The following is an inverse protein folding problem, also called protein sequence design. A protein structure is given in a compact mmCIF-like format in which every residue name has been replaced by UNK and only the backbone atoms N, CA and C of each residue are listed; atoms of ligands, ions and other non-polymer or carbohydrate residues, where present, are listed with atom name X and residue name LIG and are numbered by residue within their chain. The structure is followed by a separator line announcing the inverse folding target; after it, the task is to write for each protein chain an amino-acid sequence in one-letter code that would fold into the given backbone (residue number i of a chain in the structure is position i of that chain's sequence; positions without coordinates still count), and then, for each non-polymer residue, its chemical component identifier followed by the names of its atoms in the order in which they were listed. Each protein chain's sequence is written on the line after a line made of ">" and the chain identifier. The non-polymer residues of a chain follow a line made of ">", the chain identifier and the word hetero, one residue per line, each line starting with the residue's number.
data_IF_590110240326
#
_entry.id   IF_590110240326
#
_cell.length_a   1.000
_cell.length_b   1.000
_cell.length_c   1.000
_cell.angle_alpha   90.00
_cell.angle_beta   90.00
_cell.angle_gamma   90.00
#
_symmetry.space_group_name_H-M   'P 1'
#
loop_
_entity.id
_entity.type
_entity.pdbx_description
1 polymer ?
#
# COMPACT_ATOMS: atom_id res chain seq x y z
N UNK A 1 8.63 7.15 -10.74
CA UNK A 1 9.21 5.49 -10.25
C UNK A 1 10.41 6.01 -9.30
N UNK A 2 10.63 4.98 -8.35
CA UNK A 2 11.26 5.24 -7.10
C UNK A 2 12.61 4.96 -7.73
N UNK A 3 13.39 5.62 -7.06
CA UNK A 3 15.33 5.46 -7.04
C UNK A 3 15.61 3.98 -6.54
N UNK A 4 14.63 3.76 -5.80
CA UNK A 4 15.42 1.94 -5.19
C UNK A 4 13.82 1.60 -4.82
N UNK A 5 14.30 0.11 -4.79
CA UNK A 5 12.69 -0.68 -3.90
C UNK A 5 13.62 -1.57 -3.07
N UNK A 6 12.94 -1.89 -2.06
CA UNK A 6 13.70 -3.27 -0.70
C UNK A 6 12.07 -3.50 -0.36
N UNK A 7 12.75 -4.81 -0.22
CA UNK A 7 11.57 -5.77 0.40
C UNK A 7 11.40 -5.15 2.21
N UNK A 8 9.99 -5.31 2.80
CA UNK A 8 10.30 -5.23 4.00
C UNK A 8 10.83 -6.62 4.74
N UNK A 9 11.97 -6.24 5.29
CA UNK A 9 12.25 -7.55 6.24
C UNK A 9 11.28 -8.33 6.87
N UNK A 10 11.63 -9.65 6.62
CA UNK A 10 10.19 -10.64 7.03
C UNK A 10 10.65 -10.91 8.53
N UNK A 11 9.54 -11.19 8.97
CA UNK A 11 9.49 -11.68 11.10
C UNK A 11 9.04 -13.02 10.96
N UNK A 12 10.15 -13.73 10.64
CA UNK A 12 9.52 -15.27 11.03
C UNK A 12 8.92 -16.02 12.06
N UNK A 13 8.15 -14.82 13.15
CA UNK A 13 7.88 -15.45 14.48
C UNK A 13 6.64 -15.86 13.46
N UNK A 14 5.60 -16.40 14.91
CA UNK A 14 4.27 -17.23 14.60
C UNK A 14 3.17 -16.24 14.50
N UNK A 15 3.62 -14.98 15.10
CA UNK A 15 2.12 -14.26 14.32
C UNK A 15 2.43 -13.33 13.22
N UNK A 16 3.49 -14.13 11.95
CA UNK A 16 3.69 -13.73 10.81
C UNK A 16 3.03 -12.04 10.43
N UNK A 17 1.39 -12.10 9.82
CA UNK A 17 0.80 -11.10 9.20
C UNK A 17 0.65 -9.57 10.14
N UNK A 18 0.64 -9.43 11.38
CA UNK A 18 0.39 -8.44 11.89
C UNK A 18 2.33 -8.02 12.06
N UNK A 19 3.27 -8.86 12.22
CA UNK A 19 4.43 -8.06 12.37
C UNK A 19 4.92 -7.49 10.94
N UNK A 20 4.76 -8.24 10.10
CA UNK A 20 4.98 -7.59 8.84
C UNK A 20 4.41 -6.32 8.49
N UNK A 21 3.06 -6.08 8.56
CA UNK A 21 2.45 -4.75 8.28
C UNK A 21 3.20 -3.53 9.42
N UNK A 22 3.16 -4.41 10.48
CA UNK A 22 3.76 -3.24 11.65
C UNK A 22 5.31 -2.86 10.93
N UNK A 23 6.05 -3.83 10.68
CA UNK A 23 7.15 -3.94 10.21
C UNK A 23 7.27 -2.76 9.12
N UNK A 24 6.61 -3.15 8.15
CA UNK A 24 6.32 -2.18 7.10
C UNK A 24 6.08 -0.69 7.30
N UNK A 25 4.90 -0.36 7.67
CA UNK A 25 4.79 0.62 8.18
C UNK A 25 6.04 1.44 9.16
N UNK A 26 6.73 1.22 10.12
CA UNK A 26 7.84 1.48 10.33
C UNK A 26 8.96 1.89 9.93
N UNK A 27 9.31 0.87 8.50
CA UNK A 27 10.24 0.77 7.75
C UNK A 27 10.07 1.96 6.75
N UNK A 28 8.94 1.96 6.22
CA UNK A 28 8.24 3.69 5.60
C UNK A 28 8.87 4.68 6.27
N UNK A 29 7.95 4.86 7.40
CA UNK A 29 8.26 5.95 8.17
C UNK A 29 9.92 5.95 8.72
N UNK A 30 10.93 5.42 9.05
CA UNK A 30 11.94 5.32 9.27
C UNK A 30 12.76 6.27 8.01
N UNK A 31 12.72 5.90 6.97
CA UNK A 31 13.16 5.84 5.46
C UNK A 31 12.95 7.20 5.18
N UNK A 32 11.85 8.05 5.64
CA UNK A 32 10.77 8.23 5.19
C UNK A 32 10.50 8.38 3.49
N UNK A 33 10.06 7.08 3.12
CA UNK A 33 9.41 6.32 1.73
C UNK A 33 8.27 6.19 1.81
N UNK A 34 7.50 5.45 0.71
CA UNK A 34 6.18 4.98 -0.05
C UNK A 34 6.33 3.74 0.70
N UNK A 35 5.33 2.77 1.18
CA UNK A 35 5.13 1.51 1.15
C UNK A 35 3.82 1.42 -0.04
N UNK A 36 4.52 -0.26 -0.36
CA UNK A 36 3.33 -0.81 -1.66
C UNK A 36 3.08 -1.85 -1.33
N UNK A 37 1.15 -1.90 -1.02
CA UNK A 37 1.14 -3.10 -0.54
C UNK A 37 -0.68 -3.14 -1.36
N UNK A 38 -1.44 -3.70 -0.79
CA UNK A 38 -2.71 -3.55 -1.37
C UNK A 38 -3.86 -4.08 -0.03
N UNK A 39 -3.38 -4.11 1.12
CA UNK A 39 -4.11 -3.83 2.65
C UNK A 39 -4.06 -2.45 2.89
N UNK A 40 -5.55 -2.19 3.34
CA UNK A 40 -6.05 -0.74 3.57
C UNK A 40 -5.57 -0.48 5.25
N UNK A 41 -4.47 -0.99 6.24
CA UNK A 41 -4.20 -0.84 7.44
C UNK A 41 -5.11 0.28 8.19
N UNK A 42 -6.11 0.05 8.15
CA UNK A 42 -7.70 1.01 9.35
C UNK A 42 -7.04 0.81 10.60
N UNK A 43 -6.73 -0.27 10.76
CA UNK A 43 -6.58 -1.26 12.16
C UNK A 43 -5.65 -0.58 13.10
N UNK A 44 -4.09 -0.45 12.13
CA UNK A 44 -3.01 0.17 12.17
C UNK A 44 -2.61 1.90 12.76
N UNK A 45 -3.77 2.56 12.33
CA UNK A 45 -3.92 3.51 13.02
C UNK A 45 -3.89 3.90 14.47
N UNK A 46 -4.71 2.66 14.70
CA UNK A 46 -4.80 2.90 16.50
C UNK A 46 -3.56 1.94 16.55
N UNK A 47 -3.43 1.21 16.22
CA UNK A 47 -2.65 -0.17 17.32
C UNK A 47 -1.61 -0.17 16.78
N UNK A 48 -1.04 0.39 16.62
CA UNK A 48 0.41 0.45 16.29
C UNK A 48 1.26 0.92 17.19
N UNK A 49 2.07 0.36 17.89
CA UNK A 49 2.60 0.91 19.15
C UNK A 49 3.56 1.88 19.03
N UNK A 50 4.49 1.76 17.96
CA UNK A 50 5.01 3.68 17.92
C UNK A 50 4.68 4.37 17.26
N UNK A 51 4.44 5.21 18.90
CA UNK A 51 3.44 6.48 18.59
C UNK A 51 3.65 7.62 17.22
N UNK A 52 4.95 7.46 17.07
CA UNK A 52 5.09 8.83 15.92
C UNK A 52 5.11 8.40 14.84
N UNK A 53 5.73 6.97 14.54
CA UNK A 53 4.96 6.14 13.16
C UNK A 53 3.67 6.20 13.10
N UNK A 54 2.63 6.01 14.06
CA UNK A 54 1.43 6.00 13.88
C UNK A 54 0.77 7.57 13.83
N UNK A 55 1.31 8.62 14.58
CA UNK A 55 0.90 9.64 13.39
C UNK A 55 1.25 10.20 12.57
N UNK A 56 2.32 9.66 11.73
CA UNK A 56 2.58 10.10 10.39
C UNK A 56 1.46 8.84 10.07
N UNK A 57 1.60 8.08 10.10
CA UNK A 57 0.18 6.89 9.13
C UNK A 57 -0.66 7.75 9.08
N UNK A 58 -1.59 8.50 10.68
CA UNK A 58 -2.97 8.85 10.52
C UNK A 58 -2.83 10.27 9.49
N UNK A 59 -1.94 10.73 9.68
CA UNK A 59 -1.38 12.25 8.80
C UNK A 59 -0.97 11.72 7.28
N UNK A 60 -0.41 11.09 6.56
CA UNK A 60 -0.15 11.07 5.34
C UNK A 60 -0.32 9.41 4.72
N UNK A 61 -0.94 8.74 5.02
CA UNK A 61 -1.40 7.54 4.75
C UNK A 61 -1.43 7.67 3.38
N UNK A 62 -2.45 8.12 2.82
CA UNK A 62 -2.87 8.13 1.67
C UNK A 62 -1.74 8.87 0.37
N UNK A 63 -0.71 9.34 1.01
CA UNK A 63 0.50 10.30 0.56
C UNK A 63 1.50 8.95 0.35
N UNK A 64 1.27 8.33 0.97
CA UNK A 64 2.66 7.00 1.86
C UNK A 64 2.55 5.57 0.93
N UNK A 65 1.03 5.26 1.40
CA UNK A 65 -0.07 3.99 0.47
C UNK A 65 0.22 4.24 -0.82
N UNK A 66 0.81 3.51 -1.02
CA UNK A 66 0.78 3.06 -2.69
C UNK A 66 0.11 1.67 -2.81
N UNK A 67 -1.15 1.44 -4.09
CA UNK A 67 -1.72 0.43 -4.46
C UNK A 67 -1.13 -0.16 -5.11
N UNK A 68 -1.22 -1.50 -5.97
CA UNK A 68 -0.91 -2.07 -7.29
C UNK A 68 -2.01 -3.02 -8.10
N UNK A 69 -2.35 -3.07 -9.14
CA UNK A 69 -2.94 -4.00 -9.85
C UNK A 69 -1.73 -5.24 -10.84
N UNK A 70 -1.75 -6.58 -10.56
CA UNK A 70 -0.92 -7.41 -11.04
C UNK A 70 -1.88 -7.99 -12.25
N UNK A 71 -1.79 -7.77 -13.46
CA UNK A 71 -2.62 -8.93 -14.52
C UNK A 71 -2.39 -10.04 -14.90
N UNK A 72 -2.45 -11.53 -14.10
CA UNK A 72 -1.98 -12.96 -13.85
C UNK A 72 -2.11 -12.77 -15.22
N UNK A 73 -3.08 -12.27 -16.50
CA UNK A 73 -3.26 -12.83 -18.08
C UNK A 73 -2.33 -12.44 -19.10
N UNK A 74 -1.57 -10.88 -18.52
CA UNK A 74 -0.55 -10.40 -19.16
C UNK A 74 1.07 -10.60 -18.72
N UNK A 75 0.75 -10.51 -17.40
CA UNK A 75 1.94 -10.88 -16.32
C UNK A 75 2.34 -9.42 -16.70
N UNK A 76 1.20 -8.07 -16.23
CA UNK A 76 1.50 -6.76 -16.21
C UNK A 76 1.91 -6.39 -14.63
N UNK A 77 2.61 -5.34 -14.22
CA UNK A 77 2.34 -4.72 -12.94
C UNK A 77 2.21 -3.26 -13.23
N UNK A 78 1.35 -2.60 -12.57
CA UNK A 78 0.70 -1.48 -12.25
C UNK A 78 1.01 -0.80 -10.82
N UNK A 79 1.11 0.45 -10.99
CA UNK A 79 1.15 0.65 -9.86
C UNK A 79 -0.14 1.95 -9.63
N UNK A 80 -1.37 1.91 -8.84
CA UNK A 80 -2.24 2.46 -8.79
C UNK A 80 -2.10 4.34 -8.29
N UNK A 81 -1.33 5.11 -8.80
CA UNK A 81 -0.65 6.41 -7.70
C UNK A 81 -2.32 7.13 -8.03
N UNK A 82 -2.25 8.41 -7.34
CA UNK A 82 -3.14 9.37 -7.33
C UNK A 82 -4.67 9.53 -7.25
N UNK A 83 -5.59 9.64 -6.64
CA UNK A 83 -6.99 9.79 -6.62
C UNK A 83 -7.95 8.90 -7.11
N UNK A 84 -7.39 7.61 -6.47
CA UNK A 84 -8.53 6.69 -6.60
C UNK A 84 -9.40 6.70 -5.30
N UNK A 85 -10.62 6.68 -5.16
CA UNK A 85 -11.17 6.64 -3.92
C UNK A 85 -10.88 4.96 -3.58
N UNK A 86 -10.57 5.03 -2.05
CA UNK A 86 -9.84 3.83 -1.75
C UNK A 86 -11.09 2.87 -1.51
N UNK A 87 -12.28 3.49 -1.45
CA UNK A 87 -13.57 2.49 -1.63
C UNK A 87 -13.94 1.45 -2.70
N UNK A 88 -12.93 2.59 -4.16
CA UNK A 88 -13.72 2.05 -5.60
C UNK A 88 -12.72 0.69 -5.64
N UNK A 89 -12.10 0.15 -5.01
CA UNK A 89 -10.94 -0.59 -5.57
C UNK A 89 -11.48 -1.82 -4.45
N UNK A 90 -12.11 -1.39 -3.33
CA UNK A 90 -12.60 -2.97 -2.59
C UNK A 90 -13.77 -3.66 -2.72
N UNK A 91 -13.98 -3.13 -4.20
CA UNK A 91 -15.45 -4.17 -4.60
C UNK A 91 -15.09 -4.58 -5.62
N UNK A 92 -15.10 -6.54 -5.53
CA UNK A 92 -14.61 -7.45 -6.09
C UNK A 92 -16.16 -7.54 -7.85
N UNK A 93 -16.23 -6.48 -7.76
CA UNK A 93 -17.42 -6.20 -8.89
C UNK A 93 -16.27 -5.97 -10.44
N UNK A 94 -16.78 -6.75 -11.16
CA UNK A 94 -15.82 -6.44 -12.53
C UNK A 94 -15.36 -5.41 -12.97
N UNK A 95 -14.43 -5.02 -12.66
CA UNK A 95 -13.94 -3.49 -13.31
C UNK A 95 -13.61 -3.97 -14.77
N UNK A 96 -14.67 -3.64 -16.05
CA UNK A 96 -14.24 -3.57 -17.39
C UNK A 96 -12.64 -3.21 -17.34
N UNK A 97 -12.25 -3.66 -18.00
CA UNK A 97 -10.75 -3.76 -18.57
C UNK A 97 -10.69 -2.44 -19.63
N UNK A 98 -11.95 -1.59 -19.97
CA UNK A 98 -11.82 -0.87 -21.05
C UNK A 98 -11.42 0.45 -20.24
N UNK A 99 -12.22 0.45 -18.90
CA UNK A 99 -12.02 2.08 -18.13
C UNK A 99 -10.70 2.03 -17.64
N UNK A 100 -9.89 0.58 -17.10
CA UNK A 100 -8.43 1.45 -16.55
C UNK A 100 -7.65 2.06 -17.96
N UNK A 101 -7.43 1.53 -19.22
CA UNK A 101 -6.93 1.92 -19.54
C UNK A 101 -6.96 3.86 -19.82
N UNK A 102 -8.31 4.16 -20.03
CA UNK A 102 -8.59 5.61 -20.53
C UNK A 102 -7.95 7.00 -19.54
N UNK A 103 -7.43 6.15 -18.37
CA UNK A 103 -7.50 7.00 -16.79
C UNK A 103 -6.20 7.99 -16.64
N UNK A 104 -5.34 7.57 -17.30
CA UNK A 104 -4.05 7.74 -17.02
C UNK A 104 -3.39 8.76 -17.68
N UNK A 105 -4.15 9.68 -19.08
CA UNK A 105 -3.58 10.75 -19.47
C UNK A 105 -5.07 11.83 -19.62
N UNK A 106 -4.51 12.71 -18.29
CA UNK A 106 -4.95 13.99 -18.20
C UNK A 106 -4.25 14.54 -17.19
#
# INVERSE_FOLDING_TARGET
>A
MCETIEETPRCHARNHQSADDEMTIKCAYRRACRFLDNDNYTDWTTQLQDDKARTWLQSHKDLAHMRYYFDKGVGTFDVLGGNFPTTALAQNEGVDKSQLYRMGRG
#
